data_IF_866458176045
#
_entry.id   IF_866458176045
#
_cell.length_a   1.000
_cell.length_b   1.000
_cell.length_c   1.000
_cell.angle_alpha   90.00
_cell.angle_beta   90.00
_cell.angle_gamma   90.00
#
_symmetry.space_group_name_H-M   'P 1'
#
loop_
_entity.id
_entity.type
_entity.pdbx_description
1 polymer ?
#
# COMPACT_ATOMS: atom_id res chain seq x y z
N UNK A 1 4.77 -6.27 2.99
CA UNK A 1 3.45 -7.04 3.22
C UNK A 1 2.15 -6.05 3.66
N UNK A 2 1.00 -6.12 2.49
CA UNK A 2 0.08 -5.38 2.85
C UNK A 2 -0.98 -6.11 4.26
N UNK A 3 -1.79 -5.89 4.95
CA UNK A 3 -2.26 -7.14 5.81
C UNK A 3 -4.07 -6.63 6.00
N UNK A 4 -4.29 -6.19 5.12
CA UNK A 4 -5.81 -5.41 5.18
C UNK A 4 -7.03 -6.67 4.66
N UNK A 5 -6.58 -8.13 4.04
CA UNK A 5 -7.17 -9.21 4.28
C UNK A 5 -6.90 -10.32 5.32
N UNK A 6 -6.36 -9.61 6.71
CA UNK A 6 -5.61 -10.19 7.35
C UNK A 6 -6.96 -9.72 8.57
N UNK A 7 -8.00 -8.50 8.62
CA UNK A 7 -9.05 -8.32 8.93
C UNK A 7 -10.07 -8.05 8.63
N UNK A 8 -10.19 -7.99 7.08
CA UNK A 8 -11.23 -7.74 6.63
C UNK A 8 -11.76 -8.72 4.60
N UNK A 9 -12.30 -8.78 4.54
CA UNK A 9 -13.06 -9.35 3.20
C UNK A 9 -12.42 -8.49 2.25
N UNK A 10 -11.40 -8.69 1.56
CA UNK A 10 -10.81 -7.17 0.53
C UNK A 10 -10.42 -8.00 -0.89
N UNK A 11 -10.60 -7.11 -1.72
CA UNK A 11 -9.90 -7.93 -3.00
C UNK A 11 -11.16 -8.00 -4.02
N UNK A 12 -11.27 -7.19 -5.28
CA UNK A 12 -12.09 -7.83 -6.46
C UNK A 12 -12.09 -9.26 -6.39
N UNK A 13 -10.85 -9.91 -6.44
CA UNK A 13 -10.42 -11.33 -7.01
C UNK A 13 -10.26 -12.11 -5.65
N UNK A 14 -10.68 -11.31 -4.68
CA UNK A 14 -10.65 -12.39 -3.06
C UNK A 14 -12.23 -12.87 -3.24
N UNK A 15 -12.08 -13.66 -3.48
CA UNK A 15 -13.66 -15.33 -2.97
C UNK A 15 -13.77 -16.44 -1.54
N UNK A 16 -12.73 -15.76 -1.12
CA UNK A 16 -12.46 -16.39 0.38
C UNK A 16 -12.73 -15.77 1.51
N UNK A 17 -12.46 -14.62 1.70
CA UNK A 17 -13.27 -13.35 2.53
C UNK A 17 -12.09 -13.56 3.40
N UNK A 18 -12.06 -13.14 4.93
CA UNK A 18 -11.02 -12.84 5.63
C UNK A 18 -10.32 -13.73 5.48
N UNK A 19 -8.44 -14.02 5.70
CA UNK A 19 -7.57 -14.79 6.14
C UNK A 19 -7.99 -15.55 7.30
N UNK A 20 -7.55 -16.87 7.26
CA UNK A 20 -7.74 -17.32 8.58
C UNK A 20 -6.65 -17.43 9.69
N UNK A 21 -6.46 -17.17 10.61
CA UNK A 21 -5.49 -16.89 11.67
C UNK A 21 -4.18 -17.89 11.37
N UNK A 22 -4.34 -19.07 11.14
CA UNK A 22 -3.63 -20.30 11.31
C UNK A 22 -2.77 -19.71 9.18
N UNK A 23 -3.34 -19.24 8.26
CA UNK A 23 -2.95 -18.82 7.41
C UNK A 23 -2.30 -17.86 7.42
N UNK A 24 -2.79 -16.36 8.11
CA UNK A 24 -1.94 -15.18 8.52
C UNK A 24 -0.23 -15.97 9.22
N UNK A 25 -0.43 -16.72 9.93
CA UNK A 25 1.00 -17.40 10.65
C UNK A 25 1.63 -17.95 9.40
N UNK A 26 1.22 -18.65 8.58
CA UNK A 26 1.92 -19.34 7.16
C UNK A 26 2.74 -18.40 6.41
N UNK A 27 1.77 -17.20 6.00
CA UNK A 27 2.12 -16.30 5.36
C UNK A 27 3.29 -15.44 6.10
N UNK A 28 2.88 -15.13 7.48
CA UNK A 28 4.19 -14.43 8.12
C UNK A 28 5.73 -15.29 8.01
N UNK A 29 5.48 -16.32 8.67
CA UNK A 29 6.99 -17.20 8.39
C UNK A 29 7.66 -17.40 7.15
N UNK A 30 6.68 -17.41 6.28
CA UNK A 30 6.69 -17.52 4.78
C UNK A 30 8.12 -16.35 4.19
N UNK A 31 7.34 -15.33 4.91
CA UNK A 31 7.34 -13.63 4.47
C UNK A 31 9.05 -13.40 5.32
N UNK A 32 8.79 -13.68 6.47
CA UNK A 32 10.06 -13.59 7.36
C UNK A 32 11.29 -14.71 6.17
N UNK A 33 11.14 -15.97 6.02
CA UNK A 33 11.67 -17.07 5.23
C UNK A 33 12.68 -15.93 4.19
N UNK A 34 11.71 -15.03 3.39
CA UNK A 34 12.13 -14.74 1.64
C UNK A 34 12.45 -13.62 2.49
N UNK A 35 13.16 -12.76 3.38
CA UNK A 35 13.32 -11.74 4.13
C UNK A 35 12.73 -10.54 3.58
N UNK A 36 11.40 -10.76 3.42
CA UNK A 36 9.99 -9.70 3.41
C UNK A 36 9.94 -8.93 4.86
N UNK A 37 10.25 -7.90 5.28
CA UNK A 37 11.22 -7.22 6.94
C UNK A 37 9.92 -6.16 6.94
N UNK A 38 8.56 -5.57 6.41
CA UNK A 38 7.96 -4.74 6.59
C UNK A 38 5.93 -5.65 6.49
N UNK A 39 5.48 -5.25 7.25
CA UNK A 39 4.24 -5.08 7.29
C UNK A 39 3.27 -4.39 7.27
N UNK A 40 2.14 -3.45 6.20
CA UNK A 40 1.56 -2.42 6.09
C UNK A 40 0.03 -2.94 6.60
N UNK A 41 -0.29 -1.91 7.54
CA UNK A 41 -1.49 -2.21 8.41
C UNK A 41 -2.07 -1.00 8.77
N UNK A 42 -3.21 -1.08 9.25
CA UNK A 42 -4.18 0.25 9.69
C UNK A 42 -5.17 -0.07 10.38
N UNK A 43 -5.48 1.02 11.58
CA UNK A 43 -7.17 0.49 12.64
C UNK A 43 -8.03 0.19 12.01
N UNK A 44 -8.28 0.81 10.39
CA UNK A 44 -9.35 0.55 9.84
C UNK A 44 -9.22 -0.54 9.13
N UNK A 45 -8.49 -1.20 9.19
CA UNK A 45 -8.31 -3.06 8.63
C UNK A 45 -8.82 -4.19 9.09
N UNK A 46 -10.06 -3.45 9.82
CA UNK A 46 -11.19 -4.69 10.67
C UNK A 46 -9.97 -4.98 11.68
N UNK A 47 -10.00 -6.12 12.23
CA UNK A 47 -9.19 -6.73 13.50
C UNK A 47 -7.68 -6.97 12.72
N UNK A 48 -7.25 -6.62 11.74
CA UNK A 48 -6.04 -7.24 10.84
C UNK A 48 -4.52 -6.98 12.26
N UNK A 49 -4.64 -5.92 13.16
CA UNK A 49 -3.65 -4.94 13.80
C UNK A 49 -3.68 -6.19 15.22
N UNK A 50 -5.14 -6.80 15.67
CA UNK A 50 -4.89 -8.20 16.53
C UNK A 50 -4.74 -9.22 16.43
N UNK A 51 -4.79 -9.68 14.85
CA UNK A 51 -4.28 -11.11 14.42
C UNK A 51 -2.83 -10.72 14.03
N UNK A 52 -2.26 -9.63 13.85
CA UNK A 52 -0.60 -9.72 13.38
C UNK A 52 -0.06 -10.00 15.51
N UNK A 53 -1.03 -9.11 15.78
CA UNK A 53 -0.29 -9.35 17.48
C UNK A 53 -0.37 -10.49 18.06
N UNK A 54 -1.68 -11.06 17.62
CA UNK A 54 -2.02 -12.63 17.89
C UNK A 54 -0.83 -13.63 17.37
N UNK A 55 -0.47 -13.19 16.44
CA UNK A 55 0.69 -14.31 15.55
C UNK A 55 2.04 -13.84 16.16
N UNK A 56 2.24 -12.71 16.35
CA UNK A 56 3.58 -12.30 16.59
C UNK A 56 4.62 -11.16 15.11
N UNK A 57 4.75 -10.46 15.80
CA UNK A 57 5.04 -9.51 14.48
C UNK A 57 6.77 -8.33 14.86
N UNK A 58 7.50 -8.67 15.95
CA UNK A 58 8.84 -8.49 16.42
C UNK A 58 9.80 -8.87 15.70
N UNK A 59 9.63 -9.42 14.53
CA UNK A 59 10.89 -9.39 13.74
C UNK A 59 10.60 -8.26 12.35
N UNK A 60 9.34 -7.72 12.05
CA UNK A 60 9.05 -6.94 11.12
C UNK A 60 9.17 -5.05 11.43
N UNK A 61 9.49 -4.76 10.60
CA UNK A 61 9.03 -2.83 10.22
C UNK A 61 6.97 -2.88 9.96
N UNK A 62 6.83 -2.08 11.60
CA UNK A 62 5.42 -2.05 11.17
C UNK A 62 5.26 -0.84 10.02
N UNK A 63 4.47 -0.72 9.47
CA UNK A 63 3.79 0.99 9.31
C UNK A 63 2.46 0.42 9.47
N UNK A 64 1.85 1.54 10.21
CA UNK A 64 0.08 1.52 10.48
C UNK A 64 0.02 3.35 9.96
N UNK A 65 -1.42 3.54 10.49
CA UNK A 65 -2.35 4.59 9.96
C UNK A 65 -2.81 5.28 11.21
N UNK A 66 -2.85 6.90 10.88
CA UNK A 66 -4.08 7.16 11.94
C UNK A 66 -5.60 7.16 11.18
N UNK A 67 -6.10 6.79 12.48
CA UNK A 67 -7.85 7.28 12.22
C UNK A 67 -8.09 8.45 11.84
N UNK A 68 -9.38 8.64 11.48
CA UNK A 68 -10.06 10.06 11.13
C UNK A 68 -9.66 10.46 12.18
N UNK A 69 -9.24 12.05 11.71
CA UNK A 69 -9.12 13.45 12.74
C UNK A 69 -10.41 14.15 12.83
N UNK A 70 -11.47 13.86 12.15
CA UNK A 70 -12.90 13.96 12.82
C UNK A 70 -13.25 14.03 13.98
N UNK A 71 -12.41 12.86 14.44
CA UNK A 71 -12.89 12.56 16.18
C UNK A 71 -12.07 13.10 17.12
N UNK A 72 -11.23 14.12 16.80
CA UNK A 72 -10.31 15.02 17.36
C UNK A 72 -9.14 14.54 17.66
N UNK A 73 -7.49 15.23 17.82
CA UNK A 73 -6.39 14.87 18.15
C UNK A 73 -6.44 13.79 19.30
N UNK A 74 -6.61 13.78 20.63
CA UNK A 74 -6.47 13.51 21.57
C UNK A 74 -7.00 11.97 20.96
N UNK A 75 -7.94 11.76 20.62
CA UNK A 75 -8.76 10.05 20.35
C UNK A 75 -8.07 9.66 18.94
N UNK A 76 -7.12 9.99 17.97
CA UNK A 76 -6.60 9.95 16.83
C UNK A 76 -5.42 9.24 17.58
N UNK A 77 -4.73 10.08 18.63
CA UNK A 77 -3.75 9.15 19.58
C UNK A 77 -3.92 8.33 20.74
N UNK A 78 -5.15 7.90 21.16
CA UNK A 78 -5.81 7.38 21.83
C UNK A 78 -5.35 5.73 20.73
N UNK A 79 -6.36 5.72 19.60
CA UNK A 79 -5.79 4.65 18.82
C UNK A 79 -4.96 4.61 18.52
N UNK A 80 -4.20 5.36 18.25
CA UNK A 80 -2.48 4.84 17.62
C UNK A 80 -1.63 3.81 18.71
N UNK A 81 -2.15 4.49 20.00
CA UNK A 81 -2.06 3.64 21.41
C UNK A 81 -2.47 2.44 21.56
N UNK A 82 -3.83 2.22 20.80
CA UNK A 82 -4.37 0.89 20.87
C UNK A 82 -3.93 0.17 19.82
N UNK A 83 -3.67 0.54 18.47
CA UNK A 83 -2.57 -0.22 17.54
C UNK A 83 -1.75 -0.29 18.82
N UNK A 84 -0.51 0.13 19.25
CA UNK A 84 0.49 -0.68 19.80
C UNK A 84 0.31 -1.89 20.47
N UNK A 85 -0.93 -1.74 21.56
CA UNK A 85 -1.48 -2.91 22.14
C UNK A 85 -1.96 -3.97 21.62
N UNK A 86 -2.90 -3.97 20.57
CA UNK A 86 -3.33 -4.58 19.73
C UNK A 86 -2.43 -5.35 18.69
N UNK A 87 -1.75 -4.57 18.25
CA UNK A 87 -0.11 -5.38 17.65
C UNK A 87 0.73 -5.98 18.41
N UNK A 88 0.57 -5.86 19.70
CA UNK A 88 1.56 -6.61 21.01
C UNK A 88 2.96 -5.48 20.80
N UNK A 89 3.14 -4.46 20.45
CA UNK A 89 4.86 -4.03 20.58
C UNK A 89 4.99 -2.56 20.83
N UNK A 90 5.91 -1.88 21.37
CA UNK A 90 5.77 -0.98 21.87
C UNK A 90 6.64 0.53 20.77
N UNK A 91 6.70 0.24 19.96
CA UNK A 91 6.52 1.03 18.45
C UNK A 91 6.43 0.61 17.10
N UNK A 92 6.33 1.60 16.41
CA UNK A 92 6.27 1.33 14.80
C UNK A 92 7.31 1.59 14.09
N UNK A 93 7.44 1.66 13.04
CA UNK A 93 8.52 1.72 11.78
C UNK A 93 7.65 3.37 11.74
N UNK A 94 6.57 3.53 10.83
CA UNK A 94 6.10 4.24 10.36
C UNK A 94 4.19 4.27 10.89
N UNK A 95 4.34 6.07 10.92
CA UNK A 95 2.47 6.23 11.28
C UNK A 95 2.31 7.12 10.45
N UNK A 96 1.61 6.81 9.08
CA UNK A 96 0.77 7.62 7.96
C UNK A 96 0.01 8.65 8.37
N UNK A 97 -0.76 9.10 7.67
CA UNK A 97 -1.54 10.48 7.87
C UNK A 97 -2.40 9.34 6.77
N UNK A 98 -3.69 8.63 7.38
CA UNK A 98 -4.40 7.97 6.22
C UNK A 98 -5.25 8.46 5.17
N UNK A 99 -5.72 10.05 5.65
CA UNK A 99 -6.59 10.49 4.38
C UNK A 99 -6.02 11.41 4.46
N UNK A 100 -5.34 12.12 3.36
CA UNK A 100 -4.52 13.39 2.90
C UNK A 100 -5.38 14.82 2.53
N UNK A 101 -6.64 14.66 2.74
CA UNK A 101 -7.67 15.04 2.82
C UNK A 101 -7.63 16.24 4.32
N UNK A 102 -7.31 15.64 5.70
CA UNK A 102 -7.02 16.04 6.67
C UNK A 102 -6.09 16.81 6.90
N UNK A 103 -4.97 17.40 6.04
CA UNK A 103 -4.18 18.29 5.86
C UNK A 103 -4.94 19.64 5.86
N UNK A 104 -6.30 19.92 5.23
CA UNK A 104 -6.84 20.85 5.39
C UNK A 104 -7.89 21.15 6.91
N UNK A 105 -8.42 20.07 7.83
CA UNK A 105 -8.65 20.59 9.04
C UNK A 105 -7.67 21.20 9.82
N UNK A 106 -8.29 22.65 10.45
CA UNK A 106 -8.10 23.36 11.43
C UNK A 106 -7.23 22.77 12.80
N UNK A 107 -7.45 21.47 13.06
CA UNK A 107 -6.94 20.50 13.58
C UNK A 107 -5.48 19.69 13.88
N UNK A 108 -5.12 20.14 12.04
CA UNK A 108 -3.98 19.25 11.48
C UNK A 108 -2.85 19.58 12.08
N UNK A 109 -2.53 20.96 12.32
CA UNK A 109 -1.15 21.71 13.06
C UNK A 109 -0.73 20.95 14.15
N UNK A 110 -2.42 20.81 15.19
CA UNK A 110 -2.22 19.85 16.51
C UNK A 110 -1.84 18.36 16.32
N UNK A 111 -2.73 18.00 15.77
CA UNK A 111 -1.68 16.48 15.16
C UNK A 111 -0.59 16.57 14.74
N UNK A 112 -0.14 17.32 13.98
CA UNK A 112 1.30 16.97 13.40
C UNK A 112 2.45 17.51 14.60
N UNK A 113 2.30 18.02 15.46
CA UNK A 113 2.85 18.77 16.36
C UNK A 113 2.91 17.13 17.12
N UNK A 114 1.73 16.68 17.59
CA UNK A 114 2.01 15.39 18.74
C UNK A 114 2.52 14.54 17.56
N UNK A 115 2.07 14.23 16.51
CA UNK A 115 3.10 13.19 15.41
C UNK A 115 4.87 13.20 16.22
N UNK A 116 5.19 14.94 15.80
CA UNK A 116 6.37 14.88 15.87
C UNK A 116 7.26 14.26 17.47
N UNK A 117 6.18 14.68 18.58
CA UNK A 117 6.45 14.16 20.05
C UNK A 117 6.94 12.75 19.83
N UNK A 118 5.52 12.06 19.31
CA UNK A 118 5.90 10.69 19.38
C UNK A 118 6.96 9.89 18.83
N UNK A 119 7.67 10.69 17.63
CA UNK A 119 8.77 10.72 16.62
C UNK A 119 10.15 11.01 18.23
N UNK A 120 9.89 12.19 18.66
CA UNK A 120 10.94 12.46 19.64
C UNK A 120 10.56 11.23 21.03
N UNK A 121 9.78 10.99 21.22
CA UNK A 121 9.55 9.58 22.22
C UNK A 121 9.74 8.29 21.41
N UNK A 122 10.27 7.91 20.77
CA UNK A 122 10.43 7.06 19.95
C UNK A 122 9.48 5.86 19.82
N UNK A 123 8.39 6.34 19.98
CA UNK A 123 7.06 5.18 19.41
C UNK A 123 7.08 5.24 18.19
N UNK A 124 7.34 6.15 17.17
CA UNK A 124 7.30 5.31 15.66
C UNK A 124 8.47 6.41 14.93
N UNK A 125 9.23 5.82 14.24
CA UNK A 125 10.57 6.46 14.06
C UNK A 125 10.42 7.00 12.79
N UNK A 126 9.11 7.03 11.77
CA UNK A 126 9.04 7.49 10.51
C UNK A 126 7.48 8.56 10.44
N UNK A 127 7.18 9.91 10.08
CA UNK A 127 5.90 10.30 9.73
C UNK A 127 5.49 10.50 8.20
N UNK A 128 4.41 9.74 8.07
CA UNK A 128 3.94 9.94 6.21
C UNK A 128 2.93 10.41 6.21
N UNK A 129 2.84 10.11 5.06
CA UNK A 129 0.98 10.50 3.92
C UNK A 129 0.96 8.95 3.20
N UNK A 130 -0.57 9.01 3.15
CA UNK A 130 -0.95 7.98 2.04
C UNK A 130 -1.69 9.04 0.83
N UNK A 131 -1.19 8.97 -0.57
CA UNK A 131 -1.94 10.15 -1.35
C UNK A 131 -2.52 9.16 -2.51
N UNK A 132 -3.25 9.78 -3.25
CA UNK A 132 -4.29 9.50 -4.52
C UNK A 132 -3.41 9.91 -5.65
N UNK A 133 -3.12 10.84 -5.93
CA UNK A 133 -2.79 12.06 -7.23
C UNK A 133 -1.60 12.89 -6.73
N UNK A 134 -0.90 13.01 -8.22
CA UNK A 134 0.24 13.44 -8.42
C UNK A 134 0.44 15.26 -7.39
N UNK A 135 -0.94 15.84 -7.34
CA UNK A 135 -0.92 17.10 -6.84
C UNK A 135 -1.05 17.42 -5.45
N UNK A 136 -1.35 15.77 -4.68
CA UNK A 136 -1.52 15.98 -3.26
C UNK A 136 0.30 15.32 -2.84
N UNK A 137 0.69 15.07 -3.68
CA UNK A 137 2.42 15.20 -3.60
C UNK A 137 3.05 16.23 -3.64
N UNK A 138 2.88 16.92 -4.74
CA UNK A 138 3.44 18.38 -4.74
C UNK A 138 2.94 18.90 -3.55
N UNK A 139 1.48 18.90 -3.31
CA UNK A 139 1.18 19.94 -1.98
C UNK A 139 1.92 19.78 -1.16
N UNK A 140 2.01 18.24 -0.52
CA UNK A 140 3.47 17.89 0.62
C UNK A 140 4.41 18.35 0.84
N UNK A 141 5.25 18.42 -0.66
CA UNK A 141 6.56 18.65 -0.94
C UNK A 141 6.83 20.14 -0.82
N UNK A 142 5.61 20.98 -0.79
CA UNK A 142 6.17 22.33 -0.53
C UNK A 142 5.42 22.47 1.02
N UNK A 143 5.00 21.80 1.62
CA UNK A 143 4.25 22.40 2.87
C UNK A 143 4.78 21.50 4.12
N UNK A 144 5.31 20.74 3.92
CA UNK A 144 5.45 19.69 5.28
C UNK A 144 7.10 18.75 4.95
N UNK A 145 7.66 18.96 6.37
CA UNK A 145 8.48 17.60 6.43
C UNK A 145 8.61 16.11 6.80
N UNK A 146 8.44 15.18 6.01
CA UNK A 146 8.17 14.13 6.40
C UNK A 146 8.98 13.13 5.52
N UNK A 147 8.92 11.86 6.30
CA UNK A 147 9.92 10.57 5.87
C UNK A 147 9.40 9.67 4.95
N UNK A 148 8.30 9.59 5.05
CA UNK A 148 7.76 8.62 4.19
C UNK A 148 6.13 8.73 4.03
N UNK A 149 6.53 7.74 2.34
CA UNK A 149 5.06 8.29 1.71
C UNK A 149 4.37 7.01 0.99
N UNK A 150 3.08 6.94 1.22
CA UNK A 150 2.29 5.64 -0.05
C UNK A 150 1.59 6.11 -0.67
N UNK A 151 2.17 5.48 -1.90
CA UNK A 151 1.44 6.33 -3.02
C UNK A 151 0.72 4.92 -3.80
N UNK A 152 -0.76 5.18 -4.83
CA UNK A 152 -0.70 4.19 -5.87
C UNK A 152 -0.01 4.17 -7.21
N UNK A 153 0.64 3.08 -7.39
CA UNK A 153 1.51 2.75 -8.66
C UNK A 153 0.91 1.05 -9.23
N UNK A 154 1.33 1.24 -10.73
CA UNK A 154 1.19 -0.29 -11.21
C UNK A 154 1.31 0.15 -12.42
N UNK A 155 1.07 -0.30 -13.26
CA UNK A 155 1.29 -0.29 -15.27
C UNK A 155 0.36 0.41 -15.56
N UNK A 156 -0.90 0.89 -15.28
CA UNK A 156 -2.04 1.86 -15.52
C UNK A 156 -1.86 2.98 -14.91
N UNK A 157 -1.41 3.13 -14.15
CA UNK A 157 -0.85 4.27 -12.74
C UNK A 157 0.39 4.94 -12.76
N UNK A 158 1.37 5.74 -13.67
CA UNK A 158 2.43 6.07 -13.45
C UNK A 158 1.83 7.76 -13.78
N UNK A 159 1.21 8.19 -13.43
CA UNK A 159 0.99 9.60 -13.63
C UNK A 159 2.36 10.22 -12.99
N UNK A 160 2.81 9.32 -11.31
CA UNK A 160 3.81 9.92 -10.56
C UNK A 160 5.46 9.91 -11.07
N UNK A 161 5.51 9.20 -12.41
CA UNK A 161 6.56 9.39 -13.32
C UNK A 161 6.68 10.32 -14.19
N UNK A 162 5.34 10.28 -14.63
CA UNK A 162 5.41 11.03 -15.70
C UNK A 162 5.50 12.90 -15.49
N UNK A 163 4.68 12.97 -14.31
CA UNK A 163 4.82 14.43 -13.53
C UNK A 163 5.95 14.81 -12.83
N UNK A 164 7.10 13.65 -12.64
CA UNK A 164 8.71 13.89 -11.88
C UNK A 164 8.29 13.94 -10.37
N UNK A 165 7.11 13.55 -9.52
CA UNK A 165 7.14 13.63 -8.34
C UNK A 165 7.50 12.41 -7.93
N UNK A 166 8.29 11.25 -8.32
CA UNK A 166 8.75 9.88 -7.83
C UNK A 166 10.36 10.87 -7.26
N UNK A 167 10.54 11.20 -8.63
CA UNK A 167 12.26 12.06 -8.61
C UNK A 167 12.72 12.68 -7.59
N UNK A 168 11.30 13.54 -7.24
CA UNK A 168 11.32 14.68 -6.30
C UNK A 168 10.94 14.29 -5.21
N UNK A 169 10.50 13.13 -4.74
CA UNK A 169 10.37 12.44 -3.55
C UNK A 169 12.14 11.89 -3.04
N UNK A 170 12.31 11.54 -4.05
CA UNK A 170 14.09 10.60 -3.60
C UNK A 170 14.97 11.57 -3.84
N UNK A 171 14.70 12.63 -4.36
CA UNK A 171 15.69 13.76 -4.24
C UNK A 171 15.88 14.35 -2.68
N UNK A 172 14.74 14.28 -2.32
CA UNK A 172 14.51 14.58 -0.43
C UNK A 172 14.59 13.56 0.29
N UNK A 173 15.27 12.56 -0.08
CA UNK A 173 15.42 11.00 0.48
C UNK A 173 14.22 10.84 1.25
N UNK A 174 13.02 11.14 0.91
CA UNK A 174 11.32 10.34 0.96
C UNK A 174 11.57 8.98 0.64
N UNK A 175 11.31 8.05 1.62
CA UNK A 175 11.34 7.03 1.49
C UNK A 175 9.75 6.64 0.91
N UNK A 176 9.79 6.04 -0.50
CA UNK A 176 8.35 5.55 -1.37
C UNK A 176 8.34 4.12 -1.17
N UNK A 177 6.63 3.80 -0.38
CA UNK A 177 5.89 2.78 -0.82
C UNK A 177 4.96 2.73 -1.83
N UNK A 178 4.74 1.86 -2.99
CA UNK A 178 4.49 1.52 -3.58
C UNK A 178 2.92 0.84 -3.49
N UNK A 179 1.49 1.19 -3.50
CA UNK A 179 0.50 0.34 -2.93
C UNK A 179 -0.39 0.29 -4.41
N UNK A 180 -1.21 -0.92 -4.04
CA UNK A 180 -2.31 -1.14 -6.08
C UNK A 180 -1.72 -1.68 -6.85
N UNK A 181 -0.53 -2.00 -6.61
CA UNK A 181 0.08 -2.63 -7.76
C UNK A 181 -0.26 -3.94 -8.68
N UNK A 182 -1.48 -4.24 -8.10
CA UNK A 182 -1.92 -4.99 -8.99
C UNK A 182 -3.57 -4.55 -9.19
N UNK A 183 -3.77 -3.34 -8.92
CA UNK A 183 -5.11 -2.75 -8.61
C UNK A 183 -6.51 -3.75 -8.13
N UNK A 184 -6.23 -3.71 -6.68
CA UNK A 184 -6.74 -4.88 -6.08
C UNK A 184 -6.64 -6.13 -6.74
N UNK A 185 -6.40 -6.70 -7.47
CA UNK A 185 -6.59 -7.88 -8.66
C UNK A 185 -6.69 -7.87 -9.77
N UNK A 186 -7.44 -6.82 -10.42
CA UNK A 186 -8.06 -6.46 -11.42
C UNK A 186 -6.77 -6.75 -12.70
N UNK A 187 -5.37 -6.49 -12.54
CA UNK A 187 -4.60 -7.13 -13.41
C UNK A 187 -3.91 -7.85 -13.41
N UNK A 188 -4.64 -9.25 -12.82
CA UNK A 188 -4.40 -10.39 -12.88
C UNK A 188 -5.41 -11.09 -13.15
N UNK A 189 -6.75 -10.83 -13.13
CA UNK A 189 -7.64 -11.50 -13.86
C UNK A 189 -8.95 -10.56 -14.63
N UNK A 190 -9.01 -10.90 -15.76
CA UNK A 190 -10.09 -10.39 -16.57
C UNK A 190 -11.28 -11.32 -16.57
N UNK A 191 -11.32 -12.26 -16.70
CA UNK A 191 -12.29 -13.33 -16.99
C UNK A 191 -13.68 -13.06 -16.28
N UNK A 192 -13.98 -12.49 -15.03
CA UNK A 192 -14.86 -12.05 -14.22
C UNK A 192 -14.88 -10.72 -13.58
N UNK A 193 -14.98 -9.82 -15.23
CA UNK A 193 -15.05 -8.45 -14.72
C UNK A 193 -16.91 -8.53 -14.45
N UNK A 194 -16.84 -7.18 -13.74
CA UNK A 194 -18.62 -6.63 -13.71
C UNK A 194 -18.58 -5.80 -14.69
N UNK A 195 -20.24 -5.36 -15.03
CA UNK A 195 -20.44 -4.19 -15.73
C UNK A 195 -19.66 -2.84 -15.76
N UNK A 196 -18.98 -2.39 -14.39
CA UNK A 196 -18.63 -1.41 -14.61
C UNK A 196 -17.34 -1.00 -15.58
N UNK A 197 -16.54 -2.15 -15.34
CA UNK A 197 -15.32 -2.47 -16.33
C UNK A 197 -15.20 -2.33 -17.61
N UNK A 198 -16.75 -2.05 -18.37
CA UNK A 198 -16.85 -2.97 -19.44
C UNK A 198 -15.79 -1.78 -20.43
N UNK A 199 -16.29 -0.49 -19.73
CA UNK A 199 -15.80 0.66 -20.69
C UNK A 199 -14.03 1.11 -21.26
N UNK A 200 -13.65 0.18 -20.44
CA UNK A 200 -11.89 -0.01 -20.39
C UNK A 200 -10.91 -1.25 -21.19
N UNK A 201 -11.96 -1.99 -21.56
CA UNK A 201 -12.24 -3.44 -22.36
C UNK A 201 -11.18 -3.54 -23.79
N UNK A 202 -10.82 -1.92 -24.08
CA UNK A 202 -9.90 -2.31 -25.17
C UNK A 202 -8.30 -1.98 -24.80
N UNK A 203 -8.19 -1.49 -23.11
CA UNK A 203 -7.08 -1.53 -22.82
C UNK A 203 -6.69 -2.44 -22.02
N UNK A 204 -7.32 -3.06 -21.54
CA UNK A 204 -7.86 -4.50 -20.72
C UNK A 204 -7.02 -5.49 -21.99
N UNK A 205 -7.75 -5.68 -23.36
CA UNK A 205 -6.97 -6.33 -24.36
C UNK A 205 -5.84 -6.29 -24.44
N UNK A 206 -5.02 -4.88 -24.77
CA UNK A 206 -4.01 -4.15 -25.25
C UNK A 206 -2.88 -4.34 -24.06
N UNK A 207 -3.73 -4.83 -22.69
CA UNK A 207 -2.25 -4.70 -21.91
C UNK A 207 -2.37 -6.61 -22.03
N UNK A 208 -3.13 -7.28 -21.97
CA UNK A 208 -3.04 -8.76 -22.04
C UNK A 208 -2.22 -9.12 -23.16
N UNK A 209 -2.68 -8.63 -24.67
CA UNK A 209 -1.94 -8.75 -25.71
C UNK A 209 -0.64 -8.85 -25.38
N UNK A 210 0.10 -7.25 -24.70
CA UNK A 210 1.46 -6.69 -24.80
C UNK A 210 2.38 -7.73 -23.63
N UNK A 211 1.60 -8.67 -22.28
CA UNK A 211 1.76 -9.41 -21.78
C UNK A 211 1.91 -10.56 -22.32
N UNK A 212 1.38 -10.66 -23.10
CA UNK A 212 1.28 -12.33 -24.09
C UNK A 212 2.39 -11.96 -24.72
N UNK A 213 2.49 -10.80 -25.53
CA UNK A 213 3.98 -10.86 -26.26
C UNK A 213 4.98 -11.10 -25.74
N UNK A 214 5.34 -11.03 -24.14
CA UNK A 214 6.54 -10.65 -23.51
C UNK A 214 6.43 -11.55 -22.85
N UNK A 215 6.04 -13.26 -23.64
CA UNK A 215 6.18 -14.43 -22.90
C UNK A 215 6.31 -14.50 -21.27
N UNK A 216 5.82 -13.44 -20.38
CA UNK A 216 5.70 -13.48 -19.21
C UNK A 216 3.80 -13.46 -18.89
N UNK A 217 3.56 -14.06 -17.20
CA UNK A 217 2.66 -14.06 -16.95
C UNK A 217 2.09 -12.73 -16.63
N UNK A 218 0.58 -12.45 -16.12
CA UNK A 218 0.36 -10.63 -15.91
C UNK A 218 0.82 -10.85 -14.37
N UNK A 219 1.20 -11.67 -13.15
CA UNK A 219 0.98 -11.20 -12.42
C UNK A 219 2.99 -10.81 -12.48
N UNK A 220 3.85 -11.71 -13.27
CA UNK A 220 5.03 -11.57 -13.73
C UNK A 220 5.54 -9.52 -14.14
N UNK A 221 4.48 -9.58 -14.86
CA UNK A 221 4.47 -7.80 -15.86
C UNK A 221 4.25 -7.13 -14.84
N UNK A 222 3.17 -7.39 -14.37
CA UNK A 222 2.81 -5.74 -13.08
C UNK A 222 3.39 -5.74 -11.98
N UNK A 223 3.92 -7.17 -11.28
CA UNK A 223 4.90 -6.74 -10.65
C UNK A 223 6.48 -6.53 -10.59
N UNK A 224 6.74 -6.78 -11.62
CA UNK A 224 8.60 -6.47 -12.24
C UNK A 224 8.23 -5.28 -12.58
N UNK A 225 7.02 -4.61 -13.00
CA UNK A 225 6.92 -3.15 -13.66
C UNK A 225 7.00 -2.44 -12.47
N UNK A 226 7.02 -2.36 -11.07
CA UNK A 226 7.12 -1.75 -10.32
C UNK A 226 8.68 -1.57 -9.54
N UNK A 227 8.58 -3.25 -9.20
CA UNK A 227 9.95 -3.61 -8.99
C UNK A 227 11.40 -3.00 -10.12
N UNK A 228 10.98 -2.82 -11.19
CA UNK A 228 12.32 -1.90 -11.76
C UNK A 228 12.04 -0.25 -11.81
N UNK A 229 11.19 -0.02 -11.10
CA UNK A 229 11.15 1.43 -10.87
C UNK A 229 11.83 2.13 -9.04
N UNK A 230 13.06 2.45 -10.06
CA UNK A 230 14.21 2.74 -8.97
C UNK A 230 13.80 3.34 -7.90
N UNK A 231 13.16 4.57 -8.28
CA UNK A 231 12.61 5.37 -7.35
C UNK A 231 11.39 4.99 -6.17
N UNK A 232 10.97 3.72 -6.38
CA UNK A 232 10.14 3.14 -5.46
C UNK A 232 10.80 2.00 -4.10
N UNK A 233 11.27 2.76 -3.14
CA UNK A 233 11.89 1.61 -1.92
C UNK A 233 10.81 0.52 -1.56
N UNK A 234 9.50 0.40 -1.15
CA UNK A 234 9.18 -0.52 -0.86
C UNK A 234 7.85 -1.01 -1.89
N UNK A 235 7.75 -2.07 -2.50
CA UNK A 235 6.21 -2.15 -2.92
C UNK A 235 5.52 -3.25 -2.64
N UNK A 236 4.29 -2.81 -1.82
CA UNK A 236 3.47 -3.30 -0.93
C UNK A 236 2.42 -4.40 -1.89
N UNK A 237 2.24 -5.50 -1.60
CA UNK A 237 1.14 -6.71 -1.95
C UNK A 237 0.55 -7.39 -0.85
N UNK A 238 -0.82 -6.94 -0.77
CA UNK A 238 -1.79 -8.12 -0.38
C UNK A 238 -1.83 -9.60 -1.02
N UNK A 239 -1.82 -10.78 0.13
CA UNK A 239 -2.33 -12.06 -0.54
C UNK A 239 -3.56 -12.49 0.40
N UNK A 240 -4.03 -13.63 -0.13
CA UNK A 240 -4.97 -14.22 0.45
C UNK A 240 -4.59 -15.53 1.17
N UNK A 241 -3.34 -16.44 0.72
CA UNK A 241 -2.96 -17.27 1.31
C UNK A 241 -0.99 -17.55 1.13
N UNK A 242 -0.55 -18.45 1.60
CA UNK A 242 0.86 -18.18 1.32
C UNK A 242 1.18 -18.79 0.07
N UNK A 243 0.46 -19.72 -0.67
CA UNK A 243 0.80 -20.17 -2.10
C UNK A 243 1.12 -18.65 -3.13
N UNK A 244 -0.28 -17.73 -3.19
CA UNK A 244 0.21 -16.21 -3.72
C UNK A 244 1.49 -15.61 -3.60
N UNK A 245 1.97 -15.52 -1.84
CA UNK A 245 2.90 -14.67 -1.56
C UNK A 245 4.49 -15.75 -2.00
N UNK A 246 3.84 -17.41 -2.06
CA UNK A 246 5.17 -17.95 -3.21
C UNK A 246 5.14 -17.47 -4.48
N UNK A 247 4.35 -17.08 -4.98
CA UNK A 247 3.84 -16.99 -6.55
C UNK A 247 4.77 -15.74 -6.91
N UNK A 248 4.27 -14.69 -5.91
CA UNK A 248 5.03 -13.33 -5.83
C UNK A 248 6.31 -13.13 -6.11
N UNK A 249 6.98 -14.10 -4.56
CA UNK A 249 8.63 -14.20 -4.28
C UNK A 249 8.79 -14.69 -5.36
N UNK A 250 8.32 -16.00 -6.20
CA UNK A 250 8.97 -16.76 -7.31
C UNK A 250 9.34 -15.61 -8.38
N UNK A 251 8.15 -14.97 -8.81
CA UNK A 251 8.04 -14.08 -10.01
C UNK A 251 9.01 -12.89 -9.89
N UNK A 252 9.55 -12.18 -8.76
CA UNK A 252 10.13 -10.94 -8.65
C UNK A 252 12.24 -10.79 -9.36
N UNK A 253 11.79 -11.51 -10.30
CA UNK A 253 13.24 -11.77 -10.68
C UNK A 253 14.00 -10.76 -12.29
N UNK A 254 12.95 -10.74 -12.95
CA UNK A 254 13.38 -9.79 -14.31
C UNK A 254 13.36 -8.71 -14.48
N UNK A 255 14.43 -8.51 -14.66
CA UNK A 255 15.02 -7.38 -15.38
C UNK A 255 14.70 -6.84 -16.94
N UNK A 256 13.49 -6.74 -17.24
CA UNK A 256 13.23 -6.71 -18.77
C UNK A 256 12.58 -5.41 -18.67
N UNK A 257 12.69 -4.70 -19.77
CA UNK A 257 11.87 -3.28 -20.28
C UNK A 257 10.50 -3.36 -20.49
N UNK A 258 9.52 -2.92 -19.39
CA UNK A 258 8.41 -3.40 -19.36
C UNK A 258 7.36 -1.80 -19.94
N UNK A 259 6.52 -1.83 -21.06
CA UNK A 259 5.93 -0.99 -21.27
C UNK A 259 4.84 -0.49 -20.46
N UNK A 260 4.95 0.84 -19.85
CA UNK A 260 3.33 1.75 -19.43
C UNK A 260 2.24 1.62 -20.21
N UNK A 261 1.39 1.63 -19.80
CA UNK A 261 -0.12 1.69 -19.91
C UNK A 261 -0.69 3.39 -20.18
N UNK A 262 -0.29 4.00 -19.36
CA UNK A 262 -0.46 5.36 -18.80
C UNK A 262 -2.13 5.54 -19.16
N UNK A 263 -2.82 4.85 -17.94
CA UNK A 263 -3.98 5.51 -18.46
C UNK A 263 -4.41 6.56 -17.46
N UNK A 264 -5.07 7.62 -18.18
CA UNK A 264 -5.37 9.10 -17.08
C UNK A 264 -7.16 8.55 -16.81
N UNK A 265 -7.37 7.75 -15.93
CA UNK A 265 -8.72 7.61 -15.92
C UNK A 265 -9.07 7.29 -14.55
N UNK A 266 -9.13 8.33 -13.21
CA UNK A 266 -9.21 8.18 -12.29
C UNK A 266 -10.18 7.47 -11.54
N UNK A 267 -11.52 7.32 -12.58
CA UNK A 267 -12.36 5.94 -12.13
C UNK A 267 -12.06 4.62 -12.57
N UNK A 268 -11.09 4.53 -13.05
CA UNK A 268 -10.76 3.27 -13.22
C UNK A 268 -9.23 2.82 -11.90
N UNK A 269 -8.66 4.28 -11.77
CA UNK A 269 -7.22 4.07 -11.12
C UNK A 269 -7.17 3.66 -9.35
N UNK A 270 -8.46 4.46 -9.21
CA UNK A 270 -9.06 4.82 -7.77
C UNK A 270 -10.03 3.81 -7.61
N UNK A 271 -9.90 2.35 -6.49
CA UNK A 271 -11.25 1.62 -6.35
C UNK A 271 -11.93 2.60 -5.35
N UNK A 272 -12.15 3.24 -4.96
CA UNK A 272 -13.35 4.04 -4.04
C UNK A 272 -14.20 4.25 -5.21
N UNK A 273 -13.94 4.51 -6.40
CA UNK A 273 -15.24 4.86 -7.51
C UNK A 273 -16.08 3.07 -8.08
N UNK A 274 -15.41 2.40 -7.49
CA UNK A 274 -15.88 0.59 -8.17
C UNK A 274 -17.02 0.24 -7.06
N UNK A 275 -18.15 0.29 -7.78
CA UNK A 275 -20.11 0.34 -7.02
C UNK A 275 -20.69 0.27 -8.16
#
# INVERSE_FOLDING_TARGET
>A
LGTVQFGLDYGVTNHDGQVAIGEVKNILDYAKDKGIDTLDTAPSYGNSEKVLGGVGVNDFQIITKTTSLQVGVANVLQAFHQSLTDLNITSVDGLLIHNIEEVKDKQFDSLYKELNKLKQDKLINKIGFSTYTPDQVDFLLDNFDFDLIQVPFNVFDTRLIDGGQLQALKNKNIEVHARSVFLQGLLLDFKHLGDYFSKWTKEFDSYQETVQDSELSLLEYALNFALNTSELDKILVGVDNANQLLDIVNSSTIGVNLNEFSIDDVSLLNPVYWR
#
